data_IF_044619775540
#
_entry.id   IF_044619775540
#
_cell.length_a   1.000
_cell.length_b   1.000
_cell.length_c   1.000
_cell.angle_alpha   90.00
_cell.angle_beta   90.00
_cell.angle_gamma   90.00
#
_symmetry.space_group_name_H-M   'P 1'
#
loop_
_entity.id
_entity.type
_entity.pdbx_description
1 polymer ?
#
# COMPACT_ATOMS: atom_id res chain seq x y z
N UNK A 1 -36.75 11.67 12.48
CA UNK A 1 -35.59 10.88 12.14
C UNK A 1 -34.28 10.39 13.51
N UNK A 2 -34.50 9.46 14.11
CA UNK A 2 -34.05 8.59 15.21
C UNK A 2 -32.88 8.10 15.17
N UNK A 3 -32.33 9.10 16.03
CA UNK A 3 -30.56 9.79 16.33
C UNK A 3 -29.68 8.28 16.52
N UNK A 4 -29.10 7.77 15.45
CA UNK A 4 -28.46 6.72 15.74
C UNK A 4 -27.34 7.11 17.30
N UNK A 5 -27.35 6.26 18.19
CA UNK A 5 -26.47 5.88 19.57
C UNK A 5 -24.98 6.21 18.66
N UNK A 6 -24.13 7.30 19.20
CA UNK A 6 -22.71 7.52 18.95
C UNK A 6 -21.95 6.10 18.75
N UNK A 7 -21.03 5.47 18.19
CA UNK A 7 -20.06 4.54 17.97
C UNK A 7 -18.93 4.90 17.96
N UNK A 8 -18.25 4.10 18.96
CA UNK A 8 -16.41 4.39 18.79
C UNK A 8 -15.90 4.70 16.91
N UNK A 9 -14.85 5.10 17.37
CA UNK A 9 -14.04 5.18 15.53
C UNK A 9 -12.64 4.80 15.99
N UNK A 10 -11.97 3.92 15.53
CA UNK A 10 -10.94 3.60 15.74
C UNK A 10 -9.82 4.49 14.88
N UNK A 11 -8.64 5.13 15.14
CA UNK A 11 -7.84 6.11 14.31
C UNK A 11 -6.72 6.03 14.29
N UNK A 12 -6.13 6.41 13.54
CA UNK A 12 -4.40 6.50 13.79
C UNK A 12 -3.78 7.54 12.88
N UNK A 13 -2.95 8.55 13.16
CA UNK A 13 -3.02 9.81 12.33
C UNK A 13 -1.37 8.88 11.49
N UNK A 14 -0.76 7.93 11.33
CA UNK A 14 0.11 6.84 10.41
C UNK A 14 -0.36 7.00 9.73
N UNK A 15 -2.21 6.60 9.36
CA UNK A 15 -3.05 6.51 8.18
C UNK A 15 -2.48 7.50 7.18
N UNK A 16 -2.52 9.35 7.53
CA UNK A 16 -1.87 10.02 6.97
C UNK A 16 -0.56 10.24 5.92
N UNK A 17 0.41 9.04 6.47
CA UNK A 17 1.53 8.76 5.90
C UNK A 17 1.77 8.09 4.36
N UNK A 18 0.82 7.45 3.56
CA UNK A 18 0.70 7.43 2.78
C UNK A 18 0.21 8.06 2.07
N UNK A 19 1.17 8.04 1.17
CA UNK A 19 0.97 8.93 0.23
C UNK A 19 1.11 8.41 -1.11
N UNK A 20 0.26 8.15 -2.41
CA UNK A 20 0.25 7.41 -3.12
C UNK A 20 0.84 8.32 -4.67
N UNK A 21 0.18 9.36 -4.84
CA UNK A 21 0.65 10.50 -5.32
C UNK A 21 -0.19 10.60 -6.44
N UNK A 22 0.46 9.44 -7.31
CA UNK A 22 0.33 8.95 -8.76
C UNK A 22 -0.05 7.33 -8.56
N UNK A 23 -0.75 7.18 -10.22
CA UNK A 23 -1.39 5.70 -10.51
C UNK A 23 -1.33 5.57 -12.01
N UNK A 24 -0.98 4.48 -12.10
CA UNK A 24 -0.63 3.74 -13.48
C UNK A 24 -1.95 3.44 -14.17
N UNK A 25 -3.17 3.90 -15.01
CA UNK A 25 -4.02 3.27 -15.43
C UNK A 25 -3.86 3.11 -16.66
N UNK A 26 -4.43 1.94 -17.29
CA UNK A 26 -4.36 1.70 -18.95
C UNK A 26 -3.20 2.27 -19.80
N UNK A 27 -2.01 2.59 -18.73
CA UNK A 27 -0.97 2.94 -19.15
C UNK A 27 -0.40 4.64 -19.30
N UNK A 28 -1.70 5.02 -18.70
CA UNK A 28 -1.94 6.46 -18.41
C UNK A 28 -1.84 7.28 -16.95
N UNK A 29 -0.19 8.02 -16.83
CA UNK A 29 -0.28 8.07 -15.46
C UNK A 29 -1.11 9.26 -14.91
N UNK A 30 -1.70 9.18 -14.04
CA UNK A 30 -2.82 9.71 -13.46
C UNK A 30 -2.78 10.47 -11.96
N UNK A 31 -3.24 11.38 -11.61
CA UNK A 31 -3.07 11.50 -10.49
C UNK A 31 -4.01 10.58 -9.26
N UNK A 32 -3.50 9.96 -7.98
CA UNK A 32 -4.04 9.06 -7.38
C UNK A 32 -5.10 9.77 -6.63
N UNK A 33 -6.22 8.73 -6.33
CA UNK A 33 -7.79 9.03 -5.87
C UNK A 33 -7.81 8.33 -4.71
N UNK A 34 -6.87 8.07 -4.24
CA UNK A 34 -6.37 7.61 -2.78
C UNK A 34 -5.38 8.57 -1.80
N UNK A 35 -6.01 9.74 -1.75
CA UNK A 35 -5.25 10.58 -1.00
C UNK A 35 -5.69 10.98 0.45
N UNK A 36 -4.58 11.14 1.17
CA UNK A 36 -4.56 11.30 3.16
C UNK A 36 -5.77 12.10 3.44
N UNK A 37 -6.53 13.09 2.09
CA UNK A 37 -7.86 13.92 2.47
C UNK A 37 -8.78 13.20 2.59
N UNK A 38 -8.85 11.71 1.66
CA UNK A 38 -10.19 10.95 2.30
C UNK A 38 -10.48 10.60 3.71
N UNK A 39 -8.95 10.61 4.39
CA UNK A 39 -8.96 10.33 6.25
C UNK A 39 -9.43 11.63 6.66
N UNK A 40 -9.46 12.69 6.24
CA UNK A 40 -9.39 13.71 7.01
C UNK A 40 -10.80 14.03 6.74
N UNK A 41 -11.48 13.93 5.38
CA UNK A 41 -13.18 14.52 5.03
C UNK A 41 -13.96 13.29 6.22
N UNK A 42 -13.36 11.83 6.27
CA UNK A 42 -14.38 10.91 6.92
C UNK A 42 -14.26 11.58 7.99
N UNK A 43 -13.12 11.58 8.72
CA UNK A 43 -12.71 11.83 10.20
C UNK A 43 -13.91 12.79 10.57
N UNK A 44 -13.62 14.10 10.08
CA UNK A 44 -14.58 15.78 10.10
C UNK A 44 -15.81 15.19 10.53
N UNK A 45 -16.70 14.46 8.93
CA UNK A 45 -17.88 13.67 8.84
C UNK A 45 -18.00 12.88 10.45
N UNK A 46 -17.72 12.20 10.96
CA UNK A 46 -18.22 11.51 11.61
C UNK A 46 -17.58 11.96 13.52
N UNK A 47 -16.78 12.72 13.33
CA UNK A 47 -16.67 13.88 14.32
C UNK A 47 -17.95 14.77 14.95
N UNK A 48 -18.17 15.69 13.69
CA UNK A 48 -19.66 16.50 13.41
C UNK A 48 -20.36 15.74 13.99
N UNK A 49 -20.70 14.06 13.63
CA UNK A 49 -22.05 13.30 13.98
C UNK A 49 -21.88 12.95 15.34
N UNK A 50 -20.82 13.20 15.96
CA UNK A 50 -20.43 13.49 17.63
C UNK A 50 -20.17 12.05 17.95
N UNK A 51 -19.50 11.31 16.73
CA UNK A 51 -18.88 9.78 17.46
C UNK A 51 -17.44 10.30 18.16
N UNK A 52 -17.17 8.97 19.53
CA UNK A 52 -15.96 9.11 20.03
C UNK A 52 -14.99 8.95 19.59
N UNK A 53 -13.49 9.35 18.88
CA UNK A 53 -12.53 8.28 18.22
C UNK A 53 -11.48 7.76 19.81
N UNK A 54 -11.00 6.65 19.64
CA UNK A 54 -10.38 5.89 19.90
C UNK A 54 -8.76 6.01 19.54
N UNK A 55 -7.90 6.05 19.57
CA UNK A 55 -6.54 6.16 19.12
C UNK A 55 -6.05 4.34 18.90
N UNK A 56 -5.85 3.83 17.87
CA UNK A 56 -5.22 2.88 17.31
C UNK A 56 -4.49 1.91 18.13
N UNK A 57 -4.58 0.84 18.81
CA UNK A 57 -3.41 0.36 19.61
C UNK A 57 -2.51 -0.52 18.37
N UNK A 58 -1.17 -0.24 18.43
CA UNK A 58 0.05 -1.29 17.74
C UNK A 58 -0.09 -2.77 17.91
N UNK A 59 -0.44 -3.12 17.09
CA UNK A 59 -0.01 -4.86 16.54
C UNK A 59 1.37 -5.41 16.34
N UNK A 60 1.42 -6.68 16.50
CA UNK A 60 2.25 -7.28 15.80
C UNK A 60 2.30 -7.66 14.04
N UNK A 61 2.98 -7.64 13.64
CA UNK A 61 3.09 -8.36 12.16
C UNK A 61 2.49 -10.01 12.28
N UNK A 62 2.16 -10.31 13.57
CA UNK A 62 1.65 -12.15 13.64
C UNK A 62 0.81 -12.05 13.27
N UNK A 63 -0.15 -10.59 13.78
CA UNK A 63 -1.98 -10.62 13.19
C UNK A 63 -1.78 -10.84 11.95
N UNK A 64 -1.02 -9.59 11.00
CA UNK A 64 -1.28 -9.49 9.57
C UNK A 64 -0.60 -10.85 9.01
N UNK A 65 -0.04 -12.25 9.51
CA UNK A 65 0.44 -13.06 9.30
C UNK A 65 -0.17 -14.24 9.22
N UNK A 66 -1.97 -14.11 10.39
CA UNK A 66 -2.60 -15.26 10.20
C UNK A 66 -3.60 -15.26 8.68
N UNK A 67 -3.49 -13.94 8.12
CA UNK A 67 -4.10 -13.88 6.30
C UNK A 67 -2.93 -13.72 5.44
N UNK A 68 -2.02 -13.39 5.39
CA UNK A 68 -1.00 -12.73 4.59
C UNK A 68 -0.06 -13.97 4.65
N UNK A 69 0.94 -14.30 3.52
CA UNK A 69 2.08 -15.23 3.42
C UNK A 69 3.28 -13.99 4.17
N UNK A 70 3.85 -14.43 4.98
CA UNK A 70 5.25 -13.36 5.93
C UNK A 70 5.69 -13.03 4.68
N UNK A 71 6.13 -13.67 3.39
CA UNK A 71 6.92 -13.08 2.30
C UNK A 71 6.30 -11.46 1.77
N UNK A 72 5.13 -11.72 1.67
CA UNK A 72 4.37 -10.49 1.45
C UNK A 72 4.40 -9.30 2.44
N UNK A 73 4.34 -9.61 3.42
CA UNK A 73 4.81 -8.70 4.62
C UNK A 73 5.91 -8.28 4.60
N UNK A 74 6.91 -8.77 4.49
CA UNK A 74 8.33 -8.68 4.11
C UNK A 74 8.31 -8.01 2.97
N UNK A 75 8.29 -8.00 2.19
CA UNK A 75 8.41 -7.81 1.11
C UNK A 75 8.15 -5.75 0.86
N UNK A 76 6.66 -5.78 1.60
CA UNK A 76 5.59 -4.31 1.51
C UNK A 76 6.39 -3.27 2.92
N UNK A 77 6.98 -4.06 3.66
CA UNK A 77 8.22 -3.41 4.56
C UNK A 77 9.47 -3.44 4.13
N UNK A 78 10.16 -3.68 2.92
CA UNK A 78 11.48 -3.61 2.51
C UNK A 78 11.86 -2.74 1.69
N UNK A 79 10.74 -2.83 0.65
CA UNK A 79 10.44 -2.87 -1.31
C UNK A 79 11.18 -1.36 -1.63
N UNK A 80 10.36 -0.81 -0.56
CA UNK A 80 11.15 1.16 -1.18
C UNK A 80 12.21 1.47 -0.38
N UNK A 81 12.84 1.03 0.51
CA UNK A 81 14.27 0.93 0.65
C UNK A 81 15.09 0.12 0.15
N UNK A 82 14.40 -0.96 -0.27
CA UNK A 82 15.42 -1.58 -1.57
C UNK A 82 15.18 -0.33 -2.69
N UNK A 83 14.27 -0.16 -3.03
CA UNK A 83 14.19 0.76 -4.43
C UNK A 83 15.16 2.15 -4.44
N UNK A 84 14.93 2.69 -3.17
CA UNK A 84 15.85 4.05 -2.95
C UNK A 84 17.17 3.45 -3.18
N UNK A 85 17.98 2.34 -2.23
CA UNK A 85 19.09 1.79 -2.45
C UNK A 85 19.62 1.23 -4.14
N UNK A 86 18.16 0.76 -4.52
CA UNK A 86 18.47 0.74 -6.30
C UNK A 86 18.86 2.11 -6.90
N UNK A 87 18.66 3.12 -6.18
CA UNK A 87 19.09 4.46 -7.11
C UNK A 87 17.77 4.76 -7.93
N UNK A 88 16.46 4.25 -7.89
CA UNK A 88 15.33 4.58 -9.04
C UNK A 88 15.09 5.65 -8.33
N UNK A 89 15.22 6.55 -7.26
CA UNK A 89 14.88 7.75 -6.85
C UNK A 89 15.74 8.45 -7.52
N UNK A 90 16.15 8.63 -7.67
CA UNK A 90 17.25 9.98 -8.64
C UNK A 90 17.36 9.84 -10.11
N UNK A 91 16.45 8.47 -10.73
CA UNK A 91 15.83 8.24 -12.06
C UNK A 91 14.93 9.11 -11.96
N UNK A 92 14.04 9.50 -10.94
CA UNK A 92 12.99 10.23 -11.28
C UNK A 92 11.83 9.54 -10.80
N UNK A 93 11.65 8.06 -11.19
CA UNK A 93 10.94 7.40 -10.23
C UNK A 93 10.76 7.12 -8.51
N UNK A 94 9.77 7.98 -7.70
CA UNK A 94 9.81 8.40 -6.32
C UNK A 94 9.48 6.95 -5.98
N UNK A 95 8.57 6.40 -5.98
CA UNK A 95 7.72 5.25 -5.58
C UNK A 95 8.07 3.93 -6.02
N UNK A 96 7.98 2.90 -6.15
CA UNK A 96 7.86 1.89 -6.57
C UNK A 96 6.33 1.42 -7.69
N UNK A 97 6.86 1.44 -8.35
CA UNK A 97 5.79 0.93 -9.55
C UNK A 97 6.62 -0.65 -10.28
N UNK A 98 5.59 -1.42 -10.30
CA UNK A 98 5.68 -2.75 -11.43
C UNK A 98 5.89 -3.08 -12.18
N UNK A 99 6.50 -3.15 -13.27
CA UNK A 99 6.65 -3.67 -14.60
C UNK A 99 6.90 -4.91 -14.98
N UNK A 100 7.58 -5.69 -13.88
CA UNK A 100 7.75 -7.84 -13.71
C UNK A 100 6.60 -7.79 -13.17
N UNK A 101 5.33 -8.77 -13.66
CA UNK A 101 4.59 -9.42 -13.01
C UNK A 101 5.20 -11.12 -12.99
N UNK A 102 6.14 -11.75 -12.07
CA UNK A 102 6.18 -13.13 -12.49
C UNK A 102 5.19 -13.84 -11.80
N UNK A 103 4.08 -14.36 -13.09
CA UNK A 103 3.36 -15.09 -12.04
C UNK A 103 3.55 -16.95 -12.53
N UNK A 104 3.55 -18.29 -11.48
CA UNK A 104 4.34 -18.99 -12.36
C UNK A 104 3.20 -20.02 -13.52
N UNK A 105 2.12 -19.27 -13.68
CA UNK A 105 1.40 -19.60 -15.14
C UNK A 105 1.94 -19.28 -16.20
N UNK A 106 3.15 -17.88 -16.17
CA UNK A 106 4.00 -18.11 -17.37
C UNK A 106 4.99 -18.12 -18.12
N UNK A 107 5.43 -19.37 -16.71
CA UNK A 107 6.50 -20.32 -16.99
C UNK A 107 6.57 -21.76 -17.51
N UNK A 108 5.30 -21.87 -17.48
CA UNK A 108 4.84 -23.28 -17.96
C UNK A 108 5.71 -24.35 -16.98
N UNK A 109 6.75 -25.33 -17.43
CA UNK A 109 7.22 -26.25 -16.75
C UNK A 109 8.63 -25.87 -16.10
N UNK A 110 8.97 -24.62 -16.60
CA UNK A 110 10.06 -24.33 -16.20
C UNK A 110 10.19 -23.06 -14.86
N UNK A 111 10.85 -23.94 -13.76
CA UNK A 111 11.07 -23.20 -12.48
C UNK A 111 11.25 -21.97 -12.46
N UNK A 112 10.63 -21.36 -11.58
CA UNK A 112 10.90 -19.46 -11.48
C UNK A 112 12.32 -19.65 -10.83
N UNK A 113 12.94 -18.49 -11.39
CA UNK A 113 14.02 -17.77 -10.90
C UNK A 113 13.91 -16.68 -9.92
N UNK A 114 14.70 -16.77 -8.89
CA UNK A 114 14.62 -15.37 -8.17
C UNK A 114 14.78 -14.28 -8.88
N UNK A 115 14.42 -13.36 -8.34
CA UNK A 115 14.66 -11.68 -8.93
C UNK A 115 16.03 -11.38 -8.11
N UNK A 116 17.12 -10.87 -8.92
CA UNK A 116 17.77 -10.55 -8.91
C UNK A 116 18.19 -9.10 -8.63
N UNK A 117 16.95 -7.97 -8.74
CA UNK A 117 16.57 -6.86 -8.60
C UNK A 117 15.50 -6.56 -8.17
N UNK A 118 15.70 -5.36 -7.87
CA UNK A 118 14.08 -5.18 -6.57
C UNK A 118 12.93 -4.46 -8.18
N UNK A 119 13.91 -3.68 -8.81
CA UNK A 119 12.72 -3.90 -10.50
C UNK A 119 12.00 -5.36 -11.35
N UNK A 120 12.23 -5.96 -10.32
CA UNK A 120 12.02 -7.74 -11.39
C UNK A 120 11.34 -7.94 -10.06
N UNK A 121 11.57 -7.63 -8.79
CA UNK A 121 10.81 -8.27 -7.49
C UNK A 121 9.35 -7.34 -7.23
N UNK A 122 9.48 -6.00 -7.62
CA UNK A 122 8.13 -5.41 -7.43
C UNK A 122 6.91 -5.81 -7.49
N UNK A 123 7.23 -6.70 -8.70
CA UNK A 123 5.62 -7.43 -8.95
C UNK A 123 5.39 -8.57 -8.58
N UNK A 124 6.19 -8.92 -7.91
CA UNK A 124 6.12 -10.82 -7.77
C UNK A 124 4.82 -10.74 -6.63
N UNK A 125 3.97 -9.53 -5.87
CA UNK A 125 3.02 -9.20 -5.35
C UNK A 125 2.03 -8.79 -5.32
N UNK A 126 2.30 -8.58 -6.61
CA UNK A 126 1.42 -7.13 -7.19
C UNK A 126 0.28 -7.65 -8.25
N UNK A 127 -0.77 -6.96 -8.57
CA UNK A 127 -1.66 -7.77 -10.21
C UNK A 127 -2.07 -6.59 -10.57
N UNK A 128 -1.49 -5.36 -10.18
CA UNK A 128 -1.55 -3.99 -11.09
C UNK A 128 -0.66 -3.42 -10.95
N UNK A 129 -0.60 -1.90 -11.61
CA UNK A 129 0.37 -0.97 -11.92
C UNK A 129 -0.40 0.75 -10.80
N UNK A 130 -1.38 0.43 -10.75
CA UNK A 130 -2.00 1.91 -9.72
C UNK A 130 -1.36 1.40 -7.81
N UNK A 131 -1.24 0.50 -7.66
CA UNK A 131 -1.02 0.33 -6.19
C UNK A 131 0.57 0.54 -5.78
N UNK A 132 1.02 1.84 -6.01
CA UNK A 132 2.51 2.27 -5.65
C UNK A 132 2.81 2.03 -3.96
N UNK A 133 4.36 1.49 -4.14
CA UNK A 133 4.77 1.61 -2.39
C UNK A 133 6.03 2.88 -2.43
N UNK A 134 5.61 3.57 -1.21
CA UNK A 134 6.32 4.80 -0.96
C UNK A 134 6.80 4.82 0.42
N UNK A 135 7.44 5.92 1.01
CA UNK A 135 8.20 6.09 2.07
C UNK A 135 7.32 6.29 3.25
#
# INVERSE_FOLDING_TARGET
>A
MNAKSPIPVLWSETTLAHRPDREVWIGMPLDSSELPQRVTVIEQALRSAGHPFVEATAHTDAALCTVHAPELVRHLSTVYGAWVDGGFVDLGQDRVVPYFFPTASMLGPIPPTDAGSVHAAAGQFCYDTMTTVGP
#
